data_IF_881510170012
#
_entry.id   IF_881510170012
#
_cell.length_a   1.000
_cell.length_b   1.000
_cell.length_c   1.000
_cell.angle_alpha   90.00
_cell.angle_beta   90.00
_cell.angle_gamma   90.00
#
_symmetry.space_group_name_H-M   'P 1'
#
loop_
_entity.id
_entity.type
_entity.pdbx_description
1 polymer ?
#
# COMPACT_ATOMS: atom_id res chain seq x y z
N UNK A 1 3.31 -28.45 2.01
CA UNK A 1 3.13 -27.17 1.32
C UNK A 1 3.57 -26.32 1.18
N UNK A 2 4.69 -25.72 0.30
CA UNK A 2 5.53 -23.97 0.59
C UNK A 2 4.66 -23.52 0.01
N UNK A 3 4.51 -22.36 0.84
CA UNK A 3 4.35 -20.93 0.07
C UNK A 3 4.98 -19.96 0.42
N UNK A 4 4.99 -18.91 -0.71
CA UNK A 4 5.80 -17.73 0.12
C UNK A 4 4.88 -16.61 -0.19
N UNK A 5 5.41 -15.55 -0.03
CA UNK A 5 4.86 -14.02 0.05
C UNK A 5 5.54 -13.33 -1.09
N UNK A 6 4.79 -12.39 -1.31
CA UNK A 6 5.19 -11.51 -2.38
C UNK A 6 4.98 -9.81 -2.35
N UNK A 7 5.48 -9.35 -1.85
CA UNK A 7 5.22 -7.62 -1.27
C UNK A 7 5.14 -7.22 -2.60
N UNK A 8 4.13 -6.26 -2.74
CA UNK A 8 3.86 -5.71 -4.29
C UNK A 8 3.63 -4.15 -3.87
N UNK A 9 4.37 -3.51 -4.39
CA UNK A 9 4.30 -1.34 -4.14
C UNK A 9 3.88 -1.41 -5.33
N UNK A 10 3.86 0.44 -5.13
CA UNK A 10 3.42 1.12 -6.53
C UNK A 10 4.68 1.43 -7.41
N UNK A 11 5.92 1.34 -7.19
CA UNK A 11 7.35 1.26 -7.38
C UNK A 11 7.24 2.64 -7.61
N UNK A 12 8.86 3.26 -8.00
CA UNK A 12 9.16 4.64 -7.93
C UNK A 12 10.89 4.87 -8.87
N UNK A 13 10.75 6.23 -9.42
CA UNK A 13 12.44 6.03 -9.92
C UNK A 13 13.15 6.59 -9.56
N UNK A 14 12.67 6.85 -7.92
CA UNK A 14 13.88 7.02 -6.96
C UNK A 14 14.02 5.42 -6.71
N UNK A 15 15.62 5.52 -5.86
CA UNK A 15 15.90 4.03 -5.69
C UNK A 15 15.75 3.75 -4.14
N UNK A 16 15.48 5.05 -3.33
CA UNK A 16 15.27 4.98 -2.01
C UNK A 16 14.16 3.66 -1.43
N UNK A 17 12.88 4.41 -1.64
CA UNK A 17 12.06 3.24 -1.34
C UNK A 17 12.19 1.60 -2.11
N UNK A 18 12.63 1.50 -3.01
CA UNK A 18 13.16 0.23 -2.91
C UNK A 18 13.93 -0.58 -2.53
N UNK A 19 15.02 0.38 -1.73
CA UNK A 19 15.72 -0.22 -0.72
C UNK A 19 15.10 -0.06 0.65
N UNK A 20 14.21 0.66 0.92
CA UNK A 20 13.59 0.37 1.96
C UNK A 20 12.48 -1.20 1.89
N UNK A 21 11.80 -1.40 0.70
CA UNK A 21 11.21 -2.17 0.69
C UNK A 21 12.14 -3.75 0.99
N UNK A 22 13.11 -3.95 0.01
CA UNK A 22 14.04 -4.66 0.43
C UNK A 22 14.74 -5.15 1.91
N UNK A 23 14.83 -3.80 2.60
CA UNK A 23 15.27 -4.68 4.00
C UNK A 23 13.56 -4.47 4.83
N UNK A 24 12.81 -4.42 4.05
CA UNK A 24 11.51 -5.09 4.89
C UNK A 24 11.30 -6.48 4.46
N UNK A 25 11.62 -6.40 3.19
CA UNK A 25 11.00 -8.08 2.77
C UNK A 25 12.09 -8.85 3.76
N UNK A 26 13.34 -8.87 3.75
CA UNK A 26 14.39 -9.66 4.63
C UNK A 26 14.25 -9.57 5.83
N UNK A 27 13.56 -8.19 6.37
CA UNK A 27 13.12 -8.47 8.10
C UNK A 27 11.78 -9.41 7.78
N UNK A 28 10.99 -9.58 7.18
CA UNK A 28 9.69 -10.19 7.58
C UNK A 28 10.39 -11.89 7.12
N UNK A 29 10.87 -12.24 5.87
CA UNK A 29 11.56 -13.75 5.57
C UNK A 29 11.97 -13.84 6.98
N UNK A 30 13.26 -13.18 7.57
CA UNK A 30 13.58 -13.91 8.48
C UNK A 30 12.85 -13.78 9.81
N UNK A 31 11.92 -13.16 10.18
CA UNK A 31 10.83 -13.48 11.19
C UNK A 31 10.00 -14.71 11.05
N UNK A 32 9.58 -14.96 10.11
CA UNK A 32 8.75 -16.09 9.05
C UNK A 32 9.18 -17.56 8.86
N UNK A 33 10.40 -17.10 8.72
CA UNK A 33 11.41 -18.44 7.90
C UNK A 33 10.63 -19.10 6.87
N UNK A 34 10.04 -17.98 5.83
CA UNK A 34 9.52 -18.39 4.97
C UNK A 34 9.71 -17.86 3.71
N UNK A 35 10.37 -17.83 2.33
CA UNK A 35 10.54 -17.19 1.13
C UNK A 35 9.54 -15.48 1.08
N UNK A 36 10.34 -14.77 0.87
CA UNK A 36 9.58 -13.21 0.87
C UNK A 36 10.41 -12.63 -0.22
N UNK A 37 9.13 -12.66 -1.58
CA UNK A 37 10.02 -11.59 -2.71
C UNK A 37 9.68 -10.01 -2.54
N UNK A 38 9.96 -9.32 -3.21
CA UNK A 38 9.33 -7.78 -3.81
C UNK A 38 9.08 -8.25 -5.19
N UNK A 39 8.41 -6.78 -5.37
CA UNK A 39 7.82 -6.61 -6.87
C UNK A 39 6.68 -5.35 -7.02
N UNK A 40 7.06 -4.03 -8.06
CA UNK A 40 6.41 -2.90 -7.88
C UNK A 40 5.68 -3.07 -9.40
N UNK A 41 4.66 -2.34 -9.60
CA UNK A 41 3.79 -2.54 -10.14
C UNK A 41 3.90 -1.44 -11.27
N UNK A 42 4.38 -0.44 -10.90
CA UNK A 42 4.99 0.70 -11.75
C UNK A 42 6.38 1.07 -11.69
N UNK A 43 6.97 1.69 -12.63
CA UNK A 43 8.73 2.29 -12.81
C UNK A 43 9.56 1.29 -12.57
N UNK A 44 9.18 -0.26 -12.92
CA UNK A 44 10.35 -1.14 -13.56
C UNK A 44 10.67 -1.21 -14.90
N UNK A 45 11.48 -1.97 -15.52
CA UNK A 45 11.97 -2.01 -16.87
C UNK A 45 10.73 -3.25 -17.14
N UNK A 46 10.22 -3.85 -16.45
CA UNK A 46 9.38 -5.09 -16.47
C UNK A 46 7.99 -4.99 -15.53
N UNK A 47 6.66 -5.78 -15.96
CA UNK A 47 5.64 -5.05 -15.94
C UNK A 47 5.51 -6.69 -14.29
N UNK A 48 4.51 -6.13 -13.40
CA UNK A 48 4.46 -6.69 -12.24
C UNK A 48 3.73 -8.36 -12.37
N UNK A 49 3.07 -8.73 -13.88
CA UNK A 49 3.38 -10.22 -14.17
C UNK A 49 4.25 -10.83 -14.03
N UNK A 50 5.71 -10.38 -15.11
CA UNK A 50 6.76 -10.87 -15.76
C UNK A 50 7.78 -10.81 -14.24
N UNK A 51 7.42 -10.06 -12.92
CA UNK A 51 7.90 -10.21 -11.75
C UNK A 51 7.33 -11.40 -11.26
N UNK A 52 6.27 -11.65 -11.24
CA UNK A 52 5.87 -12.84 -10.80
C UNK A 52 6.13 -14.27 -11.19
N UNK A 53 6.25 -14.16 -12.29
CA UNK A 53 6.96 -15.43 -13.14
C UNK A 53 8.31 -15.78 -12.87
N UNK A 54 8.85 -14.77 -12.72
CA UNK A 54 10.59 -14.88 -12.86
C UNK A 54 10.56 -15.16 -11.12
N UNK A 55 9.71 -14.94 -9.95
CA UNK A 55 9.65 -14.81 -9.08
C UNK A 55 9.61 -16.83 -8.78
N UNK A 56 8.36 -17.18 -9.27
CA UNK A 56 7.96 -18.26 -9.59
C UNK A 56 9.02 -19.55 -9.60
N UNK A 57 9.40 -18.68 -11.37
CA UNK A 57 11.27 -19.76 -11.89
C UNK A 57 12.34 -19.77 -10.91
N UNK A 58 12.21 -19.04 -10.37
CA UNK A 58 13.33 -18.88 -8.56
C UNK A 58 13.13 -20.10 -7.72
N UNK A 59 11.75 -20.59 -7.40
CA UNK A 59 10.99 -20.98 -6.37
C UNK A 59 9.88 -21.95 -6.86
N UNK A 60 10.90 -23.02 -7.77
CA UNK A 60 10.05 -24.41 -8.33
C UNK A 60 9.22 -25.16 -7.57
N UNK A 61 9.47 -25.37 -6.20
CA UNK A 61 8.84 -25.83 -5.50
C UNK A 61 7.75 -25.28 -4.49
N UNK A 62 7.33 -24.19 -4.87
CA UNK A 62 6.15 -23.55 -4.60
C UNK A 62 4.53 -24.23 -4.84
N UNK A 63 4.11 -24.10 -4.07
CA UNK A 63 2.64 -24.67 -4.22
C UNK A 63 1.62 -23.14 -4.52
N UNK A 64 1.89 -21.87 -3.67
CA UNK A 64 1.15 -20.84 -3.40
C UNK A 64 2.23 -19.85 -3.60
N UNK A 65 1.68 -18.85 -3.78
CA UNK A 65 2.69 -16.84 -3.84
C UNK A 65 1.09 -16.45 -3.44
N UNK A 66 1.51 -15.78 -2.09
CA UNK A 66 0.58 -15.05 -1.51
C UNK A 66 1.16 -13.35 -1.57
N UNK A 67 0.22 -12.73 -2.37
CA UNK A 67 0.48 -11.32 -3.22
C UNK A 67 -0.17 -10.57 -2.13
N UNK A 68 0.78 -9.52 -1.44
CA UNK A 68 0.14 -8.21 -0.76
C UNK A 68 0.83 -7.32 -0.69
N UNK A 69 -0.38 -6.76 -1.27
CA UNK A 69 -0.42 -5.39 -1.80
C UNK A 69 -0.06 -4.05 -0.38
N UNK A 70 1.41 -3.78 -0.23
CA UNK A 70 1.96 -2.46 0.62
C UNK A 70 0.86 -1.35 0.33
N UNK A 71 -0.31 -0.96 0.01
CA UNK A 71 -0.94 0.25 -0.36
C UNK A 71 -1.82 0.42 1.04
N UNK A 72 -1.80 1.69 1.37
CA UNK A 72 -2.24 1.93 2.53
C UNK A 72 -3.96 2.48 1.70
N UNK A 73 -4.26 3.03 0.91
CA UNK A 73 -5.72 2.87 0.45
C UNK A 73 -6.05 2.35 -0.75
N UNK A 74 -7.51 1.28 -0.98
CA UNK A 74 -7.74 1.24 -1.96
C UNK A 74 -7.80 1.49 -2.96
N UNK A 75 -6.95 2.05 -3.73
CA UNK A 75 -7.14 2.83 -5.27
C UNK A 75 -7.13 1.97 -6.09
N UNK A 76 -7.07 2.96 -7.89
CA UNK A 76 -7.34 1.77 -9.42
C UNK A 76 -6.20 0.46 -9.08
N UNK A 77 -5.18 0.84 -8.66
CA UNK A 77 -4.19 -0.01 -8.44
C UNK A 77 -4.50 -1.45 -7.63
N UNK A 78 -5.36 -1.45 -6.44
CA UNK A 78 -5.31 -1.99 -5.49
C UNK A 78 -6.74 -2.87 -6.35
N UNK A 79 -7.54 -2.28 -6.76
CA UNK A 79 -8.32 -2.79 -7.03
C UNK A 79 -8.90 -3.03 -8.53
N UNK A 80 -8.05 -2.90 -9.65
CA UNK A 80 -8.00 -3.07 -10.48
C UNK A 80 -6.62 -3.58 -11.42
N UNK A 81 -5.38 -2.82 -11.26
CA UNK A 81 -4.30 -2.86 -11.96
C UNK A 81 -3.95 -4.39 -11.44
N UNK A 82 -3.48 -4.80 -10.02
CA UNK A 82 -2.90 -5.47 -9.56
C UNK A 82 -3.75 -7.11 -9.77
N UNK A 83 -4.93 -7.30 -9.64
CA UNK A 83 -5.80 -8.61 -10.30
C UNK A 83 -5.75 -8.83 -11.77
N UNK A 84 -5.34 -7.86 -12.51
CA UNK A 84 -5.56 -7.55 -14.00
C UNK A 84 -4.07 -8.43 -14.17
N UNK A 85 -2.73 -8.04 -13.88
CA UNK A 85 -1.44 -8.49 -13.56
C UNK A 85 -1.93 -9.97 -12.76
N UNK A 86 -2.32 -10.43 -12.21
CA UNK A 86 -2.53 -11.33 -11.26
C UNK A 86 -3.12 -12.08 -12.20
N UNK A 87 -3.89 -12.12 -13.09
CA UNK A 87 -4.35 -12.82 -13.93
C UNK A 87 -3.83 -13.52 -14.89
N UNK A 88 -2.85 -12.26 -15.26
CA UNK A 88 -2.17 -13.12 -16.28
C UNK A 88 -1.02 -13.73 -16.19
N UNK A 89 -0.05 -13.19 -14.83
CA UNK A 89 0.61 -14.50 -14.22
C UNK A 89 0.33 -15.81 -13.70
N UNK A 90 -1.27 -15.66 -13.72
CA UNK A 90 -1.59 -17.20 -13.02
C UNK A 90 -1.86 -17.86 -14.10
N UNK A 91 -2.05 -17.53 -15.26
CA UNK A 91 -2.44 -18.07 -16.43
C UNK A 91 -1.01 -18.62 -16.99
N UNK A 92 0.46 -18.52 -16.72
CA UNK A 92 1.57 -18.27 -16.88
C UNK A 92 2.75 -19.60 -16.17
N UNK A 93 2.28 -19.48 -14.90
CA UNK A 93 2.68 -20.47 -13.81
C UNK A 93 1.92 -21.47 -13.00
N UNK A 94 2.69 -22.16 -12.08
CA UNK A 94 2.16 -23.56 -11.56
C UNK A 94 1.53 -23.18 -10.26
N UNK A 95 2.39 -22.44 -9.33
CA UNK A 95 1.96 -21.90 -8.36
C UNK A 95 0.77 -21.00 -8.00
N UNK A 96 -0.60 -21.69 -7.53
CA UNK A 96 -1.50 -20.72 -7.50
C UNK A 96 -1.47 -19.44 -6.41
N UNK A 97 -1.78 -18.23 -6.86
CA UNK A 97 -1.32 -17.03 -6.71
C UNK A 97 -2.85 -16.60 -6.07
N UNK A 98 -2.98 -16.01 -4.83
CA UNK A 98 -3.84 -15.61 -3.57
C UNK A 98 -3.68 -13.96 -3.22
N UNK A 99 -4.47 -13.38 -3.90
CA UNK A 99 -4.09 -11.69 -3.75
C UNK A 99 -5.02 -11.31 -1.80
N UNK A 100 -4.14 -11.14 -1.14
CA UNK A 100 -4.43 -10.64 0.03
C UNK A 100 -4.67 -9.02 0.24
N UNK A 101 -5.72 -8.91 1.30
CA UNK A 101 -6.08 -7.34 1.69
C UNK A 101 -5.08 -7.34 1.86
N UNK A 102 -5.07 -5.36 1.37
CA UNK A 102 -4.33 -4.14 1.24
C UNK A 102 -3.61 -3.96 2.78
N UNK A 103 -2.46 -3.46 2.81
CA UNK A 103 -1.77 -3.52 4.33
C UNK A 103 -2.90 -2.55 4.81
N UNK A 104 -3.23 -1.16 4.20
CA UNK A 104 -4.15 -0.39 4.92
C UNK A 104 -5.49 -1.25 5.01
N UNK A 105 -6.28 -1.92 4.81
CA UNK A 105 -7.29 -2.60 5.30
C UNK A 105 -7.19 -3.52 6.59
N UNK A 106 -6.17 -3.79 7.22
CA UNK A 106 -5.58 -3.90 8.29
C UNK A 106 -6.14 -3.47 9.30
N UNK A 107 -7.16 -4.03 10.38
CA UNK A 107 -7.33 -3.26 11.57
C UNK A 107 -6.47 -2.41 12.21
N UNK A 108 -5.24 -3.11 12.98
CA UNK A 108 -4.31 -2.95 13.03
C UNK A 108 -3.60 -1.97 12.77
N UNK A 109 -3.98 -0.77 11.44
CA UNK A 109 -3.09 0.01 10.99
C UNK A 109 -3.25 1.28 11.56
N UNK A 110 -4.88 1.82 11.92
CA UNK A 110 -5.42 2.83 12.60
C UNK A 110 -4.70 3.09 13.75
N UNK A 111 -4.46 1.76 14.68
CA UNK A 111 -3.76 1.66 15.92
C UNK A 111 -2.60 2.28 15.82
N UNK A 112 -1.43 2.05 14.60
CA UNK A 112 -0.39 1.84 14.50
C UNK A 112 0.05 3.62 14.16
N UNK A 113 -1.04 4.42 13.11
CA UNK A 113 -1.31 5.59 12.84
C UNK A 113 -1.55 6.28 13.84
N UNK A 114 -2.32 6.03 14.53
CA UNK A 114 -2.91 6.95 15.89
C UNK A 114 -2.10 6.85 16.91
N UNK A 115 -0.96 5.87 17.37
CA UNK A 115 0.15 5.39 18.16
C UNK A 115 1.10 6.64 17.33
N UNK A 116 1.06 6.80 16.50
CA UNK A 116 2.59 8.16 15.69
C UNK A 116 1.68 9.24 16.15
N UNK A 117 0.84 9.75 15.63
CA UNK A 117 0.08 11.07 15.59
C UNK A 117 -0.26 11.59 16.88
N UNK A 118 -0.67 10.44 17.69
CA UNK A 118 -0.70 11.09 19.80
C UNK A 118 0.79 11.05 20.59
N UNK A 119 2.05 11.17 20.03
CA UNK A 119 3.00 11.56 20.42
C UNK A 119 3.49 12.81 19.99
N UNK A 120 2.59 13.31 19.14
CA UNK A 120 2.65 14.92 18.90
C UNK A 120 1.61 15.60 19.18
N UNK A 121 1.90 16.74 20.37
CA UNK A 121 0.64 17.63 21.02
C UNK A 121 0.46 18.50 19.80
N UNK A 122 -0.56 18.75 19.32
CA UNK A 122 -1.44 19.64 18.32
C UNK A 122 -2.74 19.70 18.67
N UNK A 123 -2.78 21.21 18.61
CA UNK A 123 -4.29 21.79 18.54
C UNK A 123 -5.85 21.49 17.62
N UNK A 124 -5.11 21.52 16.03
CA UNK A 124 -5.29 20.65 14.99
C UNK A 124 -4.57 19.74 14.32
N UNK A 125 -5.12 18.39 13.49
CA UNK A 125 -4.06 17.83 13.08
C UNK A 125 -4.87 17.69 11.43
N UNK A 126 -4.21 17.07 10.39
CA UNK A 126 -4.31 17.38 8.94
C UNK A 126 -4.02 15.91 8.82
N UNK A 127 -4.57 14.98 7.81
CA UNK A 127 -4.15 13.94 7.17
C UNK A 127 -4.62 14.43 5.66
N UNK A 128 -3.42 14.38 5.04
CA UNK A 128 -3.04 14.69 3.67
C UNK A 128 -3.15 13.34 2.97
N UNK A 129 -3.73 13.82 1.43
CA UNK A 129 -3.89 12.06 0.57
C UNK A 129 -3.84 12.82 -0.71
N UNK A 130 -3.54 11.99 -1.77
CA UNK A 130 -3.25 12.49 -3.59
C UNK A 130 -4.78 12.69 -3.72
N UNK A 131 -6.20 12.27 -3.24
CA UNK A 131 -7.04 12.42 -2.84
C UNK A 131 -7.26 12.02 -4.52
N UNK A 132 -8.90 11.92 -5.11
CA UNK A 132 -9.44 11.33 -6.23
C UNK A 132 -10.33 11.84 -6.53
N UNK A 133 -11.04 11.50 -7.74
CA UNK A 133 -12.04 12.42 -8.11
C UNK A 133 -13.41 11.57 -8.45
N UNK A 134 -13.28 10.46 -8.48
CA UNK A 134 -14.26 8.93 -8.01
C UNK A 134 -14.82 9.31 -7.02
N UNK A 135 -16.54 8.80 -7.24
CA UNK A 135 -17.51 9.18 -6.07
C UNK A 135 -17.18 8.00 -5.02
N UNK A 136 -17.09 8.55 -3.89
CA UNK A 136 -16.41 7.34 -2.47
C UNK A 136 -14.83 7.41 -2.50
N UNK A 137 -14.38 7.41 -3.75
CA UNK A 137 -12.68 7.14 -3.81
C UNK A 137 -12.18 8.02 -2.63
N UNK A 138 -12.06 9.17 -1.76
CA UNK A 138 -11.85 9.61 -0.65
C UNK A 138 -12.07 9.07 0.75
N UNK A 139 -13.50 8.65 0.88
CA UNK A 139 -14.44 8.00 1.86
C UNK A 139 -13.10 7.25 2.54
N UNK A 140 -12.39 6.53 2.46
CA UNK A 140 -11.33 5.47 3.58
C UNK A 140 -10.26 6.52 4.22
N UNK A 141 -9.90 7.86 3.65
CA UNK A 141 -9.09 8.33 4.36
C UNK A 141 -9.87 9.82 5.33
N UNK A 142 -11.05 9.82 4.90
CA UNK A 142 -12.13 10.63 5.57
C UNK A 142 -12.32 9.91 7.09
N UNK A 143 -12.72 8.51 6.88
CA UNK A 143 -12.87 7.82 7.81
C UNK A 143 -11.53 7.36 8.90
N UNK A 144 -10.47 7.23 8.58
CA UNK A 144 -8.89 7.50 9.10
C UNK A 144 -8.75 8.75 9.82
N UNK A 145 -9.25 9.90 8.61
CA UNK A 145 -9.28 10.87 9.73
C UNK A 145 -9.51 11.36 10.97
N UNK A 146 -11.11 11.09 10.96
CA UNK A 146 -12.12 10.87 11.68
C UNK A 146 -11.51 10.15 13.17
N UNK A 147 -11.19 8.97 12.86
CA UNK A 147 -10.66 8.05 13.74
C UNK A 147 -9.17 8.51 14.85
N UNK A 148 -8.53 9.78 14.10
CA UNK A 148 -7.23 10.19 14.96
C UNK A 148 -8.12 11.18 15.01
N UNK A 149 -8.95 11.82 15.17
CA UNK A 149 -9.25 13.38 15.03
C UNK A 149 -8.47 14.35 14.41
N UNK A 150 -8.77 13.87 13.17
CA UNK A 150 -7.94 14.97 12.17
C UNK A 150 -9.35 15.55 11.06
N UNK A 151 -8.88 16.13 10.19
CA UNK A 151 -9.24 16.89 9.08
C UNK A 151 -8.90 16.47 7.64
N UNK A 152 -9.21 15.89 6.85
CA UNK A 152 -8.66 15.51 5.34
C UNK A 152 -8.50 16.77 4.68
N UNK A 153 -6.86 16.36 4.04
CA UNK A 153 -6.82 17.37 2.52
C UNK A 153 -5.94 16.55 1.60
N UNK A 154 -6.24 17.33 0.32
CA UNK A 154 -5.82 16.52 -0.63
C UNK A 154 -5.27 17.44 -1.88
N UNK A 155 -4.19 16.54 -2.19
CA UNK A 155 -3.40 17.61 -3.34
C UNK A 155 -3.94 17.96 -4.83
N UNK A 156 -4.63 16.67 -5.28
CA UNK A 156 -5.56 16.49 -6.61
C UNK A 156 -6.87 17.24 -7.04
N UNK A 157 -7.53 17.30 -5.27
CA UNK A 157 -8.86 17.86 -5.63
C UNK A 157 -9.10 18.66 -4.33
N UNK A 158 -10.94 19.12 -4.08
CA UNK A 158 -10.63 19.98 -2.78
C UNK A 158 -11.06 18.56 -1.60
N UNK A 159 -10.78 19.49 -0.83
CA UNK A 159 -10.10 20.80 -0.09
C UNK A 159 -8.58 20.69 -0.16
N UNK A 160 -8.00 21.75 -0.72
CA UNK A 160 -6.43 21.73 0.03
C UNK A 160 -5.77 21.99 0.56
N UNK A 161 -4.78 21.31 1.20
CA UNK A 161 -3.75 21.83 2.76
C UNK A 161 -3.62 23.55 2.46
N UNK A 162 -3.80 24.64 2.06
CA UNK A 162 -3.83 25.83 2.14
C UNK A 162 -5.23 26.37 2.43
N UNK A 163 -6.47 25.73 2.48
CA UNK A 163 -7.64 25.92 2.74
C UNK A 163 -7.98 25.62 3.80
N UNK A 164 -7.58 24.24 4.28
CA UNK A 164 -7.49 23.54 5.42
C UNK A 164 -7.03 24.47 6.79
N UNK A 165 -5.78 24.51 5.98
CA UNK A 165 -4.80 25.58 7.17
C UNK A 165 -5.43 27.25 7.88
N UNK A 166 -6.24 27.54 6.86
CA UNK A 166 -6.62 28.85 6.71
C UNK A 166 -7.97 28.78 7.51
N UNK A 167 -9.26 27.60 7.20
CA UNK A 167 -10.37 26.86 8.10
C UNK A 167 -9.61 26.92 9.46
N UNK A 168 -8.77 26.21 9.93
CA UNK A 168 -8.24 26.32 11.32
C UNK A 168 -7.51 27.31 11.94
N UNK A 169 -7.15 28.02 11.47
CA UNK A 169 -6.14 29.51 11.64
C UNK A 169 -7.78 30.13 12.00
N UNK A 170 -8.68 30.61 11.06
CA UNK A 170 -10.45 30.91 11.94
C UNK A 170 -11.25 30.34 12.97
N UNK A 171 -10.73 28.88 13.58
CA UNK A 171 -11.21 28.64 14.32
C UNK A 171 -10.20 28.79 15.30
N UNK A 172 -9.39 29.46 15.45
CA UNK A 172 -8.28 29.55 16.97
C UNK A 172 -7.00 28.84 17.29
N UNK A 173 -6.97 27.82 15.87
CA UNK A 173 -5.77 26.86 16.56
C UNK A 173 -4.85 27.54 15.49
#
# INVERSE_FOLDING_TARGET
MQSAYLLVTHGSRDIRPQIAIDQLRDRIEQRLSIPVGAAVLECAPTELHEQIEEFSRQHKSLSEIKIVPLFLLPGVHVKEDIPEQLAIAQSRINPKLELLPHLGSHAGMVEVLASRIAQIPADARILMSHGSRRAGGNAPIEEIASMINAISAYWSVEPKLETRILELKQQGC
#
